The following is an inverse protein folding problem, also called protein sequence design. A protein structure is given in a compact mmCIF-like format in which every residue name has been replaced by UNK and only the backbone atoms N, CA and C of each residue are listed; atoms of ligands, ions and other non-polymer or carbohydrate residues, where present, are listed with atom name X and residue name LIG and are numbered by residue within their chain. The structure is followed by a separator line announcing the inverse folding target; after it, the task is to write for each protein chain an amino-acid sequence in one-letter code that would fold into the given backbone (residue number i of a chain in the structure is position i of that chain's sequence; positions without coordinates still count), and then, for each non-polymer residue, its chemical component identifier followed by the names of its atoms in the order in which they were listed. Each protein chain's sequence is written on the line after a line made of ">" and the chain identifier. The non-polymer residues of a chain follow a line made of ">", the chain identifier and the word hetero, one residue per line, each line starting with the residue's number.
data_IF_613242336929
#
_entry.id   IF_613242336929
#
_cell.length_a   1.000
_cell.length_b   1.000
_cell.length_c   1.000
_cell.angle_alpha   90.00
_cell.angle_beta   90.00
_cell.angle_gamma   90.00
#
_symmetry.space_group_name_H-M   'P 1'
#
loop_
_entity.id
_entity.type
_entity.pdbx_description
1 polymer ?
#
# COMPACT_ATOMS: atom_id res chain seq x y z
N UNK A 1 -6.40 -8.23 -3.31
CA UNK A 1 -6.48 -9.40 -3.63
C UNK A 1 -5.59 -10.37 -3.16
N UNK A 2 -4.33 -10.43 -2.32
CA UNK A 2 -3.45 -11.87 -1.88
C UNK A 2 -3.95 -11.87 -1.13
N UNK A 3 -4.82 -11.15 0.25
CA UNK A 3 -5.46 -12.13 1.44
C UNK A 3 -6.84 -12.57 0.78
N UNK A 4 -7.43 -12.95 0.04
CA UNK A 4 -8.66 -13.67 -0.49
C UNK A 4 -7.78 -14.53 -0.98
N UNK A 5 -6.69 -15.04 -1.60
CA UNK A 5 -6.17 -15.40 -2.39
C UNK A 5 -5.28 -16.67 -1.32
N UNK A 6 -5.14 -15.82 0.05
CA UNK A 6 -4.60 -17.34 0.90
C UNK A 6 -5.34 -18.28 1.62
N UNK A 7 -6.64 -18.68 1.10
CA UNK A 7 -7.56 -19.08 1.53
C UNK A 7 -8.18 -19.21 2.52
N UNK A 8 -7.62 -17.90 3.69
CA UNK A 8 -8.16 -17.71 5.15
C UNK A 8 -9.51 -17.23 5.38
N UNK A 9 -10.33 -16.90 4.38
CA UNK A 9 -11.36 -16.47 4.16
C UNK A 9 -12.88 -17.38 3.37
N UNK A 10 -12.09 -18.85 3.10
CA UNK A 10 -13.10 -19.51 2.81
C UNK A 10 -13.82 -20.49 4.03
N UNK A 11 -14.86 -20.81 4.42
CA UNK A 11 -14.99 -21.67 5.41
C UNK A 11 -14.89 -22.60 5.35
N UNK A 12 -14.97 -23.47 4.24
CA UNK A 12 -15.68 -24.64 3.33
C UNK A 12 -13.81 -25.10 2.65
N UNK A 13 -12.97 -24.49 2.71
CA UNK A 13 -12.00 -24.03 2.12
C UNK A 13 -11.66 -24.15 0.76
N UNK A 14 -10.47 -24.66 -0.03
CA UNK A 14 -10.33 -24.25 -1.52
C UNK A 14 -11.01 -25.24 -1.89
N UNK A 15 -11.33 -25.30 -3.13
CA UNK A 15 -11.92 -25.91 -4.16
C UNK A 15 -11.87 -25.91 -5.19
N UNK A 16 -11.14 -24.84 -5.98
CA UNK A 16 -10.29 -24.77 -7.39
C UNK A 16 -9.32 -23.80 -7.17
N UNK A 17 -8.53 -24.37 -8.15
CA UNK A 17 -7.20 -23.31 -8.30
C UNK A 17 -7.10 -22.90 -9.59
N UNK A 18 -6.50 -21.86 -10.46
CA UNK A 18 -6.14 -21.08 -11.55
C UNK A 18 -4.66 -20.79 -11.14
N UNK A 19 -3.40 -21.39 -12.29
CA UNK A 19 -2.52 -20.91 -12.39
C UNK A 19 -2.16 -19.77 -13.52
N UNK A 20 -2.10 -18.26 -12.76
CA UNK A 20 -1.68 -17.18 -13.04
C UNK A 20 -0.79 -16.94 -12.95
N UNK A 21 -0.18 -16.06 -14.81
CA UNK A 21 1.25 -15.28 -14.84
C UNK A 21 1.02 -14.08 -15.07
N UNK A 22 2.03 -13.36 -14.48
CA UNK A 22 2.16 -11.55 -14.97
C UNK A 22 3.43 -11.35 -15.20
N UNK A 23 3.87 -9.90 -16.03
CA UNK A 23 5.21 -9.85 -15.43
C UNK A 23 5.16 -8.29 -15.04
N UNK A 24 6.19 -7.67 -14.24
CA UNK A 24 6.57 -6.81 -13.38
C UNK A 24 7.94 -6.16 -14.39
N UNK A 25 8.09 -5.10 -13.85
CA UNK A 25 9.55 -4.25 -13.95
C UNK A 25 10.28 -3.81 -12.97
N UNK A 26 11.29 -3.97 -12.56
CA UNK A 26 12.29 -3.53 -11.62
C UNK A 26 13.55 -3.77 -11.68
N UNK A 27 14.11 -2.67 -10.64
CA UNK A 27 15.89 -2.31 -10.50
C UNK A 27 16.34 -3.54 -9.65
N UNK A 28 15.14 -4.65 -9.70
CA UNK A 28 15.64 -6.11 -8.49
C UNK A 28 16.97 -6.23 -9.13
N UNK A 29 17.60 -7.42 -8.42
CA UNK A 29 18.88 -8.39 -9.10
C UNK A 29 18.22 -9.41 -8.36
N UNK A 30 18.22 -10.82 -8.64
CA UNK A 30 18.12 -12.21 -8.06
C UNK A 30 19.51 -13.00 -8.07
N UNK A 31 20.31 -12.34 -8.46
CA UNK A 31 21.46 -13.15 -8.95
C UNK A 31 22.06 -13.86 -7.88
N UNK A 32 21.80 -14.30 -6.77
CA UNK A 32 22.02 -14.88 -5.37
C UNK A 32 21.37 -15.87 -4.52
N UNK A 33 20.13 -15.76 -5.66
CA UNK A 33 19.10 -16.65 -4.66
C UNK A 33 18.77 -17.41 -5.45
N UNK A 34 18.56 -18.83 -4.94
CA UNK A 34 18.18 -20.28 -5.59
C UNK A 34 17.38 -20.05 -6.59
N UNK A 35 17.56 -20.76 -7.48
CA UNK A 35 17.07 -20.88 -9.02
C UNK A 35 16.84 -19.36 -9.54
N UNK A 36 17.29 -18.21 -9.01
CA UNK A 36 17.02 -16.99 -9.39
C UNK A 36 15.52 -16.42 -8.93
N UNK A 37 14.85 -17.14 -8.21
CA UNK A 37 13.70 -16.84 -7.72
C UNK A 37 13.26 -16.75 -6.04
N UNK A 38 11.83 -15.84 -5.90
CA UNK A 38 11.56 -15.53 -4.57
C UNK A 38 10.91 -16.55 -4.67
N UNK A 39 9.92 -17.13 -3.55
CA UNK A 39 8.81 -17.68 -3.08
C UNK A 39 8.40 -17.54 -1.83
N UNK A 40 7.12 -16.92 -1.91
CA UNK A 40 6.29 -16.11 -0.96
C UNK A 40 4.95 -17.02 -0.87
N UNK A 41 4.11 -16.70 0.57
CA UNK A 41 2.51 -16.83 0.48
C UNK A 41 2.03 -16.27 -0.55
N UNK A 42 2.19 -14.98 -1.14
CA UNK A 42 1.21 -14.20 -2.10
C UNK A 42 1.79 -14.93 -3.51
N UNK A 43 2.98 -15.80 -3.63
CA UNK A 43 3.18 -15.68 -5.14
C UNK A 43 4.88 -16.25 -5.45
N UNK A 44 5.12 -16.67 -6.93
CA UNK A 44 6.32 -16.63 -6.97
C UNK A 44 7.17 -15.35 -7.61
N UNK A 45 8.06 -14.72 -7.78
CA UNK A 45 8.60 -14.22 -8.42
C UNK A 45 10.16 -14.59 -9.49
N UNK A 46 10.15 -14.73 -10.44
CA UNK A 46 11.22 -15.45 -11.25
C UNK A 46 11.95 -14.30 -12.20
N UNK A 47 13.13 -14.00 -12.15
CA UNK A 47 14.06 -13.22 -12.93
C UNK A 47 13.95 -13.52 -14.19
N UNK A 48 13.42 -13.01 -15.52
CA UNK A 48 13.52 -13.47 -16.19
C UNK A 48 14.68 -13.01 -17.45
N UNK A 49 14.92 -12.07 -17.32
CA UNK A 49 16.42 -11.33 -18.09
C UNK A 49 17.14 -10.16 -16.38
N UNK A 50 18.62 -10.37 -16.71
CA UNK A 50 19.21 -9.94 -15.54
C UNK A 50 19.97 -8.38 -16.15
N UNK A 51 19.95 -8.67 -17.58
CA UNK A 51 21.54 -8.19 -18.22
C UNK A 51 20.35 -6.61 -18.28
N UNK A 52 19.28 -6.18 -18.62
CA UNK A 52 19.01 -4.69 -19.10
C UNK A 52 18.22 -4.38 -18.14
N UNK A 53 17.88 -2.90 -18.08
CA UNK A 53 17.13 -2.21 -16.95
C UNK A 53 15.55 -1.32 -18.25
N UNK A 54 14.47 -1.88 -17.49
CA UNK A 54 14.14 -2.41 -15.99
C UNK A 54 14.03 -4.07 -15.94
N UNK A 55 14.68 -4.67 -15.24
CA UNK A 55 14.52 -6.15 -15.64
C UNK A 55 12.93 -6.65 -15.30
N UNK A 56 12.52 -7.28 -16.43
CA UNK A 56 11.31 -8.19 -16.64
C UNK A 56 11.50 -9.34 -15.34
N UNK A 57 10.68 -9.64 -14.46
CA UNK A 57 10.55 -10.47 -13.36
C UNK A 57 9.19 -10.75 -13.71
N UNK A 58 8.80 -12.39 -14.20
CA UNK A 58 7.73 -12.94 -13.88
C UNK A 58 7.50 -13.24 -12.21
N UNK A 59 5.65 -12.96 -12.41
CA UNK A 59 5.10 -13.53 -11.11
C UNK A 59 4.14 -14.62 -11.72
N UNK A 60 4.29 -15.38 -10.67
CA UNK A 60 3.18 -16.74 -10.67
C UNK A 60 2.54 -16.95 -9.52
N UNK A 61 1.47 -17.12 -9.53
CA UNK A 61 0.37 -17.23 -8.42
C UNK A 61 -0.78 -17.93 -8.76
N UNK A 62 -0.70 -18.80 -7.96
CA UNK A 62 -2.27 -19.69 -7.77
C UNK A 62 -3.41 -19.11 -7.54
N UNK A 63 -4.20 -18.68 -8.21
CA UNK A 63 -5.38 -18.34 -7.70
C UNK A 63 -6.19 -19.13 -7.37
N UNK A 64 -7.10 -18.97 -6.05
CA UNK A 64 -7.60 -19.99 -4.90
C UNK A 64 -8.98 -19.50 -4.78
N UNK A 65 -9.98 -20.46 -5.04
CA UNK A 65 -11.69 -20.34 -4.77
C UNK A 65 -12.08 -21.48 -4.27
N UNK A 66 -13.38 -21.09 -3.50
CA UNK A 66 -14.40 -22.00 -2.34
C UNK A 66 -15.40 -21.95 -2.40
N UNK A 67 -15.63 -21.92 -4.66
CA UNK A 67 -16.72 -22.42 -5.13
C UNK A 67 -16.09 -23.53 -6.02
N UNK A 68 -17.05 -23.97 -7.07
CA UNK A 68 -17.36 -24.74 -7.90
C UNK A 68 -17.82 -24.07 -9.34
N UNK A 69 -16.94 -25.03 -10.45
CA UNK A 69 -17.37 -23.92 -11.76
C UNK A 69 -18.93 -23.96 -11.90
N UNK A 70 -19.85 -22.72 -12.11
CA UNK A 70 -21.33 -22.73 -12.35
C UNK A 70 -21.73 -21.79 -13.14
N UNK A 71 -22.96 -21.28 -14.26
CA UNK A 71 -23.34 -20.37 -14.60
C UNK A 71 -23.26 -19.16 -13.52
N UNK A 72 -23.23 -17.84 -13.74
CA UNK A 72 -23.02 -16.58 -12.84
C UNK A 72 -22.15 -16.82 -11.68
N UNK A 73 -21.00 -17.82 -11.24
CA UNK A 73 -20.10 -17.84 -10.64
C UNK A 73 -18.67 -17.81 -11.26
N UNK A 74 -17.69 -16.25 -10.67
CA UNK A 74 -16.22 -16.19 -11.37
C UNK A 74 -15.74 -17.02 -11.78
N UNK A 75 -14.88 -17.17 -12.95
CA UNK A 75 -13.96 -17.94 -13.35
C UNK A 75 -12.79 -17.72 -12.45
N UNK A 76 -12.42 -16.18 -12.62
CA UNK A 76 -11.03 -15.36 -12.39
C UNK A 76 -11.28 -14.57 -12.08
N UNK A 77 -10.52 -13.95 -11.45
CA UNK A 77 -10.15 -12.43 -11.35
C UNK A 77 -9.19 -12.20 -12.40
N UNK A 78 -8.27 -12.68 -12.78
CA UNK A 78 -7.14 -12.50 -14.17
C UNK A 78 -5.86 -12.22 -13.43
N UNK A 79 -4.80 -11.99 -13.35
CA UNK A 79 -3.36 -11.93 -12.91
C UNK A 79 -3.54 -10.17 -12.55
N UNK A 80 -4.23 -9.13 -12.88
CA UNK A 80 -3.77 -7.91 -13.02
C UNK A 80 -4.08 -7.54 -11.48
N UNK A 81 -5.13 -7.78 -10.38
CA UNK A 81 -5.01 -7.45 -9.44
C UNK A 81 -4.52 -8.02 -8.52
N UNK A 82 -3.60 -9.19 -8.31
CA UNK A 82 -2.86 -9.78 -7.51
C UNK A 82 -1.48 -9.39 -8.25
N UNK A 83 -1.12 -9.04 -9.46
CA UNK A 83 0.11 -8.01 -9.85
C UNK A 83 0.04 -6.62 -9.22
N UNK A 84 -0.46 -5.93 -8.98
CA UNK A 84 -0.36 -4.38 -8.92
C UNK A 84 -0.53 -4.29 -7.19
N UNK A 85 -1.01 -5.53 -6.35
CA UNK A 85 -0.81 -5.55 -5.21
C UNK A 85 0.64 -6.07 -4.80
N UNK A 86 0.97 -7.41 -5.55
CA UNK A 86 2.44 -7.50 -5.05
C UNK A 86 3.84 -6.18 -5.48
N UNK A 87 3.21 -6.17 -6.83
CA UNK A 87 4.19 -4.96 -6.71
C UNK A 87 4.23 -3.55 -6.24
N UNK A 88 3.26 -3.49 -5.18
CA UNK A 88 3.31 -2.01 -4.21
C UNK A 88 3.98 -3.28 -3.31
N UNK A 89 3.69 -3.72 -2.82
CA UNK A 89 4.27 -4.69 -1.66
C UNK A 89 5.88 -4.61 -1.43
N UNK A 90 6.13 -5.68 -2.46
CA UNK A 90 7.45 -5.70 -2.76
C UNK A 90 8.54 -3.97 -3.16
N UNK A 91 7.47 -3.19 -3.80
CA UNK A 91 8.21 -1.93 -3.87
C UNK A 91 7.84 -1.13 -2.88
N UNK A 92 7.53 -1.52 -1.70
CA UNK A 92 7.34 -0.42 -0.51
C UNK A 92 8.54 -1.37 0.65
N UNK A 93 8.12 -2.90 0.55
CA UNK A 93 8.92 -3.25 1.44
C UNK A 93 10.98 -3.53 1.06
N UNK A 94 11.01 -3.56 0.10
CA UNK A 94 12.55 -4.03 -0.39
C UNK A 94 12.90 -2.61 -0.94
N UNK A 95 12.41 -1.72 -0.60
CA UNK A 95 12.38 0.03 -1.34
C UNK A 95 13.27 -0.06 -3.08
N UNK A 96 12.15 -0.87 -3.57
CA UNK A 96 12.77 -1.34 -4.72
C UNK A 96 12.28 -0.46 -5.67
N UNK A 97 12.02 -0.12 -7.35
CA UNK A 97 11.27 0.35 -8.21
C UNK A 97 10.38 -1.26 -8.95
N UNK A 98 9.52 -1.70 -8.57
CA UNK A 98 8.55 -2.12 -9.19
C UNK A 98 7.37 -2.08 -9.73
N UNK A 99 7.41 -2.48 -10.72
CA UNK A 99 5.53 -2.11 -11.40
C UNK A 99 5.58 -3.06 -12.90
N UNK A 100 4.20 -3.48 -12.84
CA UNK A 100 3.61 -3.70 -13.97
C UNK A 100 4.40 -2.86 -15.56
N UNK A 101 3.98 -1.39 -14.95
CA UNK A 101 4.41 -0.37 -16.44
C UNK A 101 5.64 -0.23 -16.70
N UNK A 102 6.15 -0.84 -17.82
CA UNK A 102 7.48 -0.40 -17.89
C UNK A 102 8.39 0.66 -18.60
N UNK A 103 7.16 1.84 -18.99
CA UNK A 103 7.74 2.70 -19.66
C UNK A 103 8.03 3.77 -18.10
N UNK A 104 6.97 3.01 -17.22
CA UNK A 104 6.90 3.86 -15.75
C UNK A 104 8.48 3.32 -15.05
N UNK A 105 8.62 2.16 -15.04
CA UNK A 105 9.83 1.21 -14.42
C UNK A 105 11.51 2.27 -15.01
N UNK A 106 11.46 2.57 -16.51
CA UNK A 106 12.07 3.09 -17.17
C UNK A 106 12.71 4.39 -16.70
N UNK A 107 11.41 5.76 -16.77
CA UNK A 107 11.23 6.95 -16.66
C UNK A 107 11.92 6.98 -14.48
N UNK A 108 11.48 6.10 -13.80
CA UNK A 108 12.09 6.34 -12.72
C UNK A 108 13.01 6.16 -12.50
N UNK A 109 13.93 4.95 -13.76
CA UNK A 109 15.01 4.54 -13.36
C UNK A 109 15.95 5.11 -14.14
N UNK A 110 16.05 5.95 -14.50
CA UNK A 110 16.61 7.33 -16.38
C UNK A 110 16.92 8.36 -15.02
N UNK A 111 18.54 8.24 -15.76
CA UNK A 111 19.19 9.63 -15.12
C UNK A 111 18.42 11.08 -15.97
N UNK A 112 17.66 11.13 -16.47
CA UNK A 112 16.64 11.93 -17.68
C UNK A 112 16.19 12.70 -16.43
N UNK A 113 16.09 14.06 -16.88
CA UNK A 113 15.11 14.79 -16.12
C UNK A 113 14.07 15.29 -16.87
N UNK A 114 12.95 15.21 -16.08
CA UNK A 114 11.68 15.69 -16.47
C UNK A 114 11.34 16.36 -16.95
N UNK A 115 9.76 17.28 -17.35
CA UNK A 115 9.50 18.41 -17.82
C UNK A 115 9.29 19.32 -16.01
N UNK A 116 8.68 18.41 -15.15
CA UNK A 116 7.97 18.59 -13.90
C UNK A 116 9.63 18.80 -12.78
N UNK A 117 10.55 17.90 -13.14
CA UNK A 117 11.42 17.86 -11.76
C UNK A 117 12.90 18.00 -12.51
N UNK A 118 13.94 18.92 -12.39
CA UNK A 118 15.02 18.96 -13.17
C UNK A 118 16.23 17.97 -12.11
N UNK A 119 15.46 17.73 -11.16
CA UNK A 119 16.88 16.80 -10.29
C UNK A 119 16.26 14.79 -10.59
N UNK A 120 17.19 13.92 -10.90
CA UNK A 120 16.74 12.48 -11.34
C UNK A 120 16.16 12.08 -9.99
N UNK A 121 15.29 10.96 -10.51
CA UNK A 121 14.73 10.58 -8.95
C UNK A 121 15.52 9.49 -7.86
N UNK A 122 16.68 9.54 -8.21
CA UNK A 122 17.78 8.68 -7.48
C UNK A 122 18.44 9.58 -6.62
N UNK A 123 18.62 10.64 -6.82
CA UNK A 123 19.21 11.50 -6.54
C UNK A 123 18.36 12.61 -4.72
N UNK A 124 16.41 12.22 -5.21
CA UNK A 124 15.74 12.54 -4.22
C UNK A 124 15.45 11.33 -3.39
N UNK A 125 15.11 10.36 -3.88
CA UNK A 125 14.97 9.32 -3.13
C UNK A 125 15.94 7.99 -3.00
N UNK A 126 16.90 7.92 -2.05
CA UNK A 126 18.11 6.65 -2.13
C UNK A 126 16.92 5.26 -2.59
N UNK A 127 18.32 4.47 -2.76
CA UNK A 127 17.84 2.99 -2.84
C UNK A 127 16.65 3.04 -3.60
N UNK A 128 15.29 3.08 -3.57
CA UNK A 128 13.99 3.33 -4.19
C UNK A 128 14.73 2.87 -5.77
N UNK A 129 15.58 4.00 -6.11
CA UNK A 129 15.60 4.29 -8.05
C UNK A 129 16.86 4.13 -8.27
N UNK A 130 17.73 3.59 -7.04
CA UNK A 130 19.33 3.04 -7.76
C UNK A 130 19.03 2.24 -8.94
N UNK A 131 20.13 2.25 -10.21
CA UNK A 131 20.00 1.31 -10.97
C UNK A 131 20.01 -0.20 -10.94
N UNK A 132 20.48 -0.79 -9.30
CA UNK A 132 19.88 -2.17 -9.51
C UNK A 132 20.00 -1.58 -8.00
N UNK A 133 19.69 -2.82 -7.40
CA UNK A 133 19.22 -3.56 -5.92
C UNK A 133 19.45 -5.00 -5.84
N UNK A 134 20.63 -5.30 -5.03
CA UNK A 134 21.05 -7.06 -5.36
C UNK A 134 20.13 -7.40 -3.97
N UNK A 135 19.65 -8.37 -4.22
CA UNK A 135 18.62 -9.08 -3.26
C UNK A 135 19.53 -10.09 -2.73
N UNK A 136 19.08 -10.40 -1.51
CA UNK A 136 19.60 -11.17 -0.68
C UNK A 136 18.85 -11.98 0.85
N UNK A 137 19.57 -12.68 1.23
CA UNK A 137 18.79 -13.85 1.94
C UNK A 137 18.23 -12.67 3.34
N UNK A 138 18.36 -11.63 3.53
CA UNK A 138 17.79 -10.58 4.83
C UNK A 138 16.80 -9.88 4.23
N UNK A 139 16.71 -9.62 2.92
CA UNK A 139 15.65 -9.22 2.24
C UNK A 139 14.54 -10.03 1.88
N UNK A 140 15.04 -11.20 1.62
CA UNK A 140 14.01 -12.98 1.63
C UNK A 140 13.19 -12.82 3.11
N UNK A 141 14.11 -12.90 3.82
CA UNK A 141 13.27 -13.05 5.53
C UNK A 141 12.33 -11.79 5.92
N UNK A 142 12.94 -10.68 5.30
CA UNK A 142 12.33 -9.69 5.72
C UNK A 142 10.77 -9.34 4.36
N UNK A 143 11.34 -9.92 3.80
CA UNK A 143 9.78 -9.66 2.75
C UNK A 143 8.94 -11.04 2.66
N UNK A 144 9.26 -12.23 3.08
CA UNK A 144 8.52 -13.18 3.74
C UNK A 144 7.85 -12.97 4.78
N UNK A 145 8.59 -12.64 5.75
CA UNK A 145 8.00 -12.04 7.13
C UNK A 145 6.25 -10.90 7.10
N UNK A 146 7.21 -9.94 5.98
CA UNK A 146 6.02 -9.14 5.98
C UNK A 146 4.89 -9.37 5.38
N UNK A 147 5.10 -10.26 4.25
CA UNK A 147 3.78 -10.95 3.87
C UNK A 147 2.88 -11.86 4.66
N UNK A 148 3.39 -12.32 5.69
CA UNK A 148 2.91 -13.38 6.68
C UNK A 148 2.41 -12.69 7.56
N UNK A 149 3.18 -12.04 7.66
CA UNK A 149 2.35 -10.70 8.74
C UNK A 149 0.59 -9.74 7.92
N UNK A 150 1.36 -9.43 6.95
CA UNK A 150 0.79 -8.95 6.34
C UNK A 150 -1.05 -9.55 5.79
N UNK A 151 -0.97 -10.95 5.31
CA UNK A 151 -2.14 -11.34 5.45
C UNK A 151 -2.46 -11.94 6.42
N UNK A 152 -1.87 -12.04 7.38
CA UNK A 152 -2.30 -12.62 8.85
C UNK A 152 -3.29 -11.83 9.15
N UNK A 153 -3.44 -10.12 9.32
CA UNK A 153 -4.18 -9.03 9.43
C UNK A 153 -5.73 -9.54 9.61
N UNK A 154 -6.52 -8.73 10.04
CA UNK A 154 -8.04 -8.87 10.15
C UNK A 154 -8.05 -8.21 9.35
N UNK A 155 -9.56 -8.36 8.66
CA UNK A 155 -9.27 -8.05 7.23
C UNK A 155 -9.39 -6.24 6.82
N UNK A 156 -10.40 -5.81 8.30
CA UNK A 156 -10.00 -4.53 8.19
C UNK A 156 -8.71 -3.53 7.81
N UNK A 157 -7.96 -4.51 8.57
CA UNK A 157 -6.40 -3.84 8.74
C UNK A 157 -5.90 -4.06 7.63
N UNK A 158 -5.65 -5.31 7.11
CA UNK A 158 -5.48 -5.24 6.03
C UNK A 158 -5.65 -4.60 4.72
N UNK A 159 -6.99 -4.25 4.15
CA UNK A 159 -7.37 -2.79 3.65
C UNK A 159 -6.94 -1.73 3.66
N UNK A 160 -6.91 -1.28 5.37
CA UNK A 160 -5.92 0.12 5.16
C UNK A 160 -5.08 -0.10 5.23
N UNK A 161 -4.32 -0.78 5.36
CA UNK A 161 -2.61 -1.18 5.10
C UNK A 161 -2.03 -1.38 3.92
N UNK A 162 -2.88 -2.09 3.03
CA UNK A 162 -3.04 -2.17 1.87
C UNK A 162 -2.98 -1.04 0.99
N UNK A 163 -4.25 -0.18 1.18
CA UNK A 163 -4.70 1.46 0.75
C UNK A 163 -2.89 2.24 0.87
N UNK A 164 -2.52 2.15 2.32
CA UNK A 164 -1.66 2.97 2.75
C UNK A 164 -0.23 2.68 1.82
N UNK A 165 -0.34 1.43 1.74
CA UNK A 165 1.55 1.50 0.71
C UNK A 165 0.89 1.40 -0.42
N UNK A 166 -0.33 1.73 -1.07
CA UNK A 166 -0.60 1.93 -2.44
C UNK A 166 -0.24 3.18 -2.56
N UNK A 167 -0.77 3.67 -1.89
CA UNK A 167 -0.56 5.75 -1.96
C UNK A 167 0.57 5.74 -1.47
N UNK A 168 1.46 5.31 -0.59
CA UNK A 168 2.75 5.35 -0.68
C UNK A 168 4.12 5.40 -1.85
N UNK A 169 3.85 4.18 -2.42
CA UNK A 169 4.38 3.81 -3.83
C UNK A 169 3.64 4.33 -4.80
N UNK A 170 2.27 5.34 -4.83
CA UNK A 170 2.19 5.82 -5.72
C UNK A 170 2.81 7.37 -5.67
N UNK A 171 2.72 7.64 -4.41
CA UNK A 171 3.48 9.06 -3.89
C UNK A 171 4.84 8.56 -4.61
N UNK A 172 5.42 7.47 -4.26
CA UNK A 172 6.96 7.45 -5.31
C UNK A 172 7.20 7.52 -6.35
N UNK A 173 5.89 7.02 -7.11
CA UNK A 173 6.17 6.96 -8.60
C UNK A 173 5.70 8.57 -8.88
N UNK A 174 5.12 9.18 -8.30
CA UNK A 174 5.51 10.91 -8.97
C UNK A 174 6.51 11.87 -8.66
N UNK A 175 7.28 11.35 -7.53
CA UNK A 175 8.61 12.17 -7.30
C UNK A 175 9.48 12.04 -8.58
N UNK A 176 9.30 11.94 -9.92
CA UNK A 176 10.26 11.90 -11.12
C UNK A 176 9.34 13.33 -12.06
N UNK A 177 7.84 13.79 -11.35
CA UNK A 177 6.91 14.31 -12.06
C UNK A 177 6.33 15.10 -11.67
N UNK A 178 6.01 15.29 -10.36
CA UNK A 178 5.81 16.24 -9.33
C UNK A 178 5.57 15.95 -8.02
N UNK A 179 6.53 16.79 -7.50
CA UNK A 179 7.37 16.67 -6.27
C UNK A 179 6.36 16.81 -5.00
N UNK A 180 5.14 18.20 -5.48
CA UNK A 180 4.02 18.42 -4.47
C UNK A 180 3.26 17.11 -4.15
N UNK A 181 2.90 17.00 -5.43
CA UNK A 181 1.96 15.23 -4.90
C UNK A 181 2.55 14.51 -4.48
N UNK A 182 3.65 14.43 -5.15
CA UNK A 182 4.44 12.70 -4.34
C UNK A 182 4.29 12.95 -3.10
N UNK A 183 4.77 14.13 -2.12
CA UNK A 183 5.11 14.46 -0.90
C UNK A 183 4.03 14.47 -0.24
N UNK A 184 2.44 15.03 -0.51
CA UNK A 184 0.84 15.33 -0.69
C UNK A 184 0.60 13.75 -0.30
N UNK A 185 0.80 12.48 -1.27
CA UNK A 185 0.83 11.37 -1.50
C UNK A 185 1.27 10.59 -0.37
N UNK A 186 2.25 10.93 0.15
CA UNK A 186 3.35 10.23 1.35
C UNK A 186 2.53 10.41 2.27
N UNK A 187 2.53 11.94 3.16
CA UNK A 187 2.02 12.04 3.98
C UNK A 187 0.65 11.76 4.41
N UNK A 188 -0.58 11.69 3.52
CA UNK A 188 -1.81 10.83 2.95
C UNK A 188 -1.72 9.60 3.22
N UNK A 189 -0.71 9.38 2.71
CA UNK A 189 -0.50 7.68 3.11
C UNK A 189 -0.38 7.31 4.83
N UNK A 190 0.65 7.88 5.51
CA UNK A 190 0.99 8.06 6.84
C UNK A 190 -0.49 8.10 7.71
N UNK A 191 -0.73 10.10 7.29
CA UNK A 191 -2.39 10.39 7.93
C UNK A 191 -3.33 8.89 7.74
N UNK A 192 -3.89 8.84 6.90
CA UNK A 192 -4.58 7.13 6.60
C UNK A 192 -4.73 6.42 7.66
N UNK A 193 -3.21 5.53 7.79
CA UNK A 193 -2.53 4.42 8.48
C UNK A 193 -3.15 5.23 10.41
N UNK A 194 -2.51 6.24 10.28
CA UNK A 194 -2.63 6.98 11.88
C UNK A 194 -4.08 7.06 12.26
N UNK A 195 -4.61 7.92 11.16
CA UNK A 195 -6.34 7.14 11.76
C UNK A 195 -6.58 6.55 11.63
N UNK A 196 -6.69 5.36 11.13
CA UNK A 196 -7.08 4.37 10.92
C UNK A 196 -7.02 3.10 12.26
N UNK A 197 -5.51 3.60 12.85
CA UNK A 197 -5.13 3.00 14.20
C UNK A 197 -4.56 3.47 15.40
N UNK A 198 -4.69 4.45 15.19
CA UNK A 198 -3.91 5.75 16.46
C UNK A 198 -4.49 5.12 17.90
N UNK A 199 -5.71 4.45 17.72
CA UNK A 199 -6.32 4.05 19.25
C UNK A 199 -6.94 4.99 19.87
N UNK A 200 -6.78 6.20 19.42
CA UNK A 200 -6.70 7.70 20.40
C UNK A 200 -8.17 7.59 20.01
N UNK A 201 -8.94 7.45 21.55
CA UNK A 201 -10.17 8.23 21.70
C UNK A 201 -9.68 10.08 22.16
N UNK A 202 -10.09 10.63 21.37
CA UNK A 202 -9.86 12.25 21.86
C UNK A 202 -10.54 12.20 23.17
N UNK A 203 -9.84 12.69 23.40
CA UNK A 203 -10.21 13.38 25.14
C UNK A 203 -10.54 14.86 25.03
N UNK A 204 -11.90 15.60 25.51
CA UNK A 204 -12.07 16.66 25.71
C UNK A 204 -10.68 17.84 26.03
N UNK A 205 -9.63 17.42 26.71
CA UNK A 205 -8.26 18.11 27.32
C UNK A 205 -7.96 18.45 25.64
N UNK A 206 -7.79 17.60 24.66
CA UNK A 206 -7.07 17.56 23.57
C UNK A 206 -7.59 18.42 22.76
N UNK A 207 -8.51 19.20 23.14
CA UNK A 207 -8.84 20.10 22.25
C UNK A 207 -8.52 21.37 22.27
N UNK A 208 -7.94 22.44 21.88
CA UNK A 208 -7.19 23.69 21.85
C UNK A 208 -8.42 24.44 22.99
N UNK A 209 -7.27 25.07 23.96
CA UNK A 209 -8.06 26.12 25.02
C UNK A 209 -9.42 26.67 24.82
N UNK A 210 -8.56 27.46 24.05
CA UNK A 210 -9.88 28.82 23.44
C UNK A 210 -11.25 27.76 22.87
N UNK A 211 -11.06 27.21 21.94
CA UNK A 211 -12.67 26.22 21.36
C UNK A 211 -13.06 25.85 22.73
N UNK A 212 -12.85 24.60 23.79
CA UNK A 212 -13.23 24.40 24.48
C UNK A 212 -14.30 25.03 25.75
N UNK A 213 -13.46 26.28 26.07
CA UNK A 213 -13.78 27.46 27.42
C UNK A 213 -15.18 27.89 25.91
N UNK A 214 -14.91 28.30 24.46
CA UNK A 214 -16.24 28.78 24.29
C UNK A 214 -17.38 27.82 24.61
N UNK A 215 -17.47 26.45 24.08
CA UNK A 215 -18.19 25.32 24.00
C UNK A 215 -18.49 25.16 25.69
N UNK A 216 -17.79 25.48 26.62
CA UNK A 216 -17.95 25.13 28.09
C UNK A 216 -18.68 26.57 28.13
N UNK A 217 -18.76 27.36 27.80
CA UNK A 217 -19.68 29.00 28.63
C UNK A 217 -21.12 28.17 27.45
N UNK A 218 -20.61 28.37 26.19
CA UNK A 218 -22.24 27.90 25.68
C UNK A 218 -23.19 27.15 26.37
N UNK A 219 -22.23 25.90 27.32
CA UNK A 219 -23.26 24.84 27.58
C UNK A 219 -23.73 25.01 28.73
N UNK A 220 -23.04 26.11 29.63
CA UNK A 220 -23.28 26.70 31.27
C UNK A 220 -24.20 26.36 31.48
N UNK A 221 -25.69 26.64 30.80
CA UNK A 221 -27.06 27.04 31.54
C UNK A 221 -27.93 25.82 31.17
N UNK A 222 -27.27 24.38 30.22
CA UNK A 222 -27.33 23.26 29.99
C UNK A 222 -28.10 21.92 30.87
N UNK A 223 -29.23 21.07 30.92
CA UNK A 223 -28.95 20.08 31.84
C UNK A 223 -27.69 19.14 31.90
N UNK A 224 -27.82 18.35 32.59
CA UNK A 224 -26.85 17.44 32.69
C UNK A 224 -26.30 16.20 31.80
N UNK A 225 -27.59 15.68 31.12
CA UNK A 225 -28.04 15.04 29.68
C UNK A 225 -27.25 15.70 28.59
N UNK A 226 -27.58 17.23 28.69
CA UNK A 226 -27.47 18.01 27.38
C UNK A 226 -25.52 18.21 27.64
N UNK A 227 -25.17 18.70 28.70
CA UNK A 227 -23.98 18.73 28.66
C UNK A 227 -22.61 17.57 28.60
N UNK A 228 -23.40 16.64 29.35
CA UNK A 228 -22.77 15.21 29.14
C UNK A 228 -22.69 14.31 27.31
N UNK A 229 -23.33 14.89 26.74
CA UNK A 229 -23.32 14.96 24.85
C UNK A 229 -22.65 15.44 24.37
N UNK A 230 -21.70 16.06 25.44
CA UNK A 230 -20.16 16.78 24.87
C UNK A 230 -19.01 15.70 24.29
N UNK A 231 -19.51 14.52 24.67
CA UNK A 231 -18.23 13.07 23.66
C UNK A 231 -19.44 13.04 22.55
N UNK A 232 -20.61 13.81 21.82
CA UNK A 232 -21.21 13.10 20.82
C UNK A 232 -20.86 14.20 19.69
N UNK A 233 -20.63 15.13 20.28
CA UNK A 233 -20.23 16.79 19.60
C UNK A 233 -18.54 16.51 18.98
N UNK A 234 -17.97 15.64 20.01
CA UNK A 234 -16.77 15.76 19.41
C UNK A 234 -16.44 14.18 18.15
N UNK A 235 -17.39 13.34 17.95
CA UNK A 235 -17.82 12.32 16.89
C UNK A 235 -17.72 13.27 15.61
N UNK A 236 -18.70 14.01 15.84
CA UNK A 236 -19.40 15.24 14.53
C UNK A 236 -18.12 16.25 14.44
N UNK A 237 -17.22 16.94 15.33
CA UNK A 237 -16.75 17.61 14.94
C UNK A 237 -14.68 17.25 14.25
N UNK A 238 -14.69 15.82 14.16
CA UNK A 238 -14.24 14.96 13.54
C UNK A 238 -14.35 14.90 12.56
N UNK A 239 -15.97 14.61 12.24
CA UNK A 239 -16.28 14.61 10.94
C UNK A 239 -16.41 15.84 9.98
N UNK A 240 -16.11 16.99 10.69
CA UNK A 240 -16.58 18.31 10.08
C UNK A 240 -14.71 18.53 9.50
N UNK A 241 -14.12 18.51 10.32
CA UNK A 241 -12.43 18.51 9.97
C UNK A 241 -12.54 17.61 8.48
N UNK A 242 -12.63 16.38 8.24
CA UNK A 242 -12.90 15.50 7.50
C UNK A 242 -13.25 16.03 6.14
N UNK A 243 -14.61 16.92 6.09
CA UNK A 243 -14.70 17.53 5.22
C UNK A 243 -14.15 19.35 4.70
N UNK A 244 -13.39 19.82 5.80
CA UNK A 244 -12.90 21.16 5.40
C UNK A 244 -11.44 20.49 4.74
N UNK A 245 -11.10 19.26 4.79
CA UNK A 245 -9.59 19.00 4.00
C UNK A 245 -9.69 17.73 2.82
N UNK A 246 -10.84 18.31 2.39
CA UNK A 246 -11.56 17.57 1.36
C UNK A 246 -11.59 18.57 -0.29
N UNK A 247 -11.45 20.18 0.95
CA UNK A 247 -11.57 21.24 -0.75
C UNK A 247 -10.24 22.05 -0.38
N UNK A 248 -9.00 21.28 -0.86
CA UNK A 248 -7.73 22.04 -1.41
C UNK A 248 -7.37 20.90 -2.54
N UNK A 249 -7.65 21.65 -3.59
CA UNK A 249 -7.45 20.96 -4.81
C UNK A 249 -6.09 21.08 -5.78
#
# INVERSE_FOLDING_TARGET
>A
MLQINSGKLYPNGVRRTNELRGVLYSNLLLMRVEDNAIVTQAGRLLQADAANLPRPIVYEVSEQFDDEPRVGVLISHGVQPYLQDFAAVVSFVLRVTCTPDPDLCTRLLSDKRSLGVMTPPAKLVRKVFDKEIIFNENDDKLLNGFIDDLIGLKRKSFLAVMRAIRTYVTGLHRVADDLELAYTLMVASLESLAQDFDGHTAQWSDYEQGRRQRIDTALKDADEVTADRRGNLTEGLYIGLDYEKVYFV
#
